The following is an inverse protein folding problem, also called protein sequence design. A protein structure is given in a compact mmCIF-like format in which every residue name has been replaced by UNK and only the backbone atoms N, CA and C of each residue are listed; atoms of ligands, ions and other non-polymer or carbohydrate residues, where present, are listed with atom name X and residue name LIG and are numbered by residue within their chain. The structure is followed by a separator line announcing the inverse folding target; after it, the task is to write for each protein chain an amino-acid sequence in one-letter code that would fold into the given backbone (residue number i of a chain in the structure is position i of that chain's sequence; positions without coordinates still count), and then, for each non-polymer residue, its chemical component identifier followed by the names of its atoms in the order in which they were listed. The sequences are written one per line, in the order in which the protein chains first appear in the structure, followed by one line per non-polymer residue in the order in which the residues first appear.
data_IF_000491794409
#
_entry.id   IF_000491794409
#
_cell.length_a   1.000
_cell.length_b   1.000
_cell.length_c   1.000
_cell.angle_alpha   90.00
_cell.angle_beta   90.00
_cell.angle_gamma   90.00
#
_symmetry.space_group_name_H-M   'P 1'
#
loop_
_entity.id
_entity.type
_entity.pdbx_description
1 polymer ?
#
# COMPACT_ATOMS: atom_id res chain seq x y z
N UNK A 1 9.26 2.92 -3.05
CA UNK A 1 9.02 1.65 -2.10
C UNK A 1 8.39 0.33 -3.03
N UNK A 2 7.09 0.61 -3.48
CA UNK A 2 6.89 -0.52 -4.33
C UNK A 2 7.64 -1.50 -5.19
N UNK A 3 8.37 -0.98 -6.20
CA UNK A 3 8.92 -1.75 -6.91
C UNK A 3 10.12 -2.43 -6.36
N UNK A 4 10.60 -1.86 -5.09
CA UNK A 4 12.17 -2.52 -4.19
C UNK A 4 11.00 -3.35 -3.64
N UNK A 5 9.77 -3.37 -3.15
CA UNK A 5 9.21 -4.44 -2.21
C UNK A 5 8.78 -5.81 -3.27
N UNK A 6 8.33 -5.41 -4.82
CA UNK A 6 8.03 -6.60 -5.62
C UNK A 6 9.56 -7.42 -5.67
N UNK A 7 10.61 -6.48 -5.98
CA UNK A 7 12.09 -7.39 -5.79
C UNK A 7 12.36 -7.78 -4.83
N UNK A 8 11.82 -7.22 -3.63
CA UNK A 8 12.60 -7.81 -2.49
C UNK A 8 11.85 -9.34 -1.97
N UNK A 9 10.51 -9.00 -2.29
CA UNK A 9 9.39 -10.39 -2.09
C UNK A 9 9.32 -11.04 -3.64
N UNK A 10 10.19 -11.29 -4.69
CA UNK A 10 10.53 -11.96 -5.66
C UNK A 10 8.87 -11.95 -6.09
N UNK A 11 8.35 -11.07 -6.33
CA UNK A 11 6.64 -10.73 -6.54
C UNK A 11 7.00 -11.65 -8.20
N UNK A 12 5.86 -11.94 -8.86
CA UNK A 12 5.22 -12.33 -10.52
C UNK A 12 5.99 -11.56 -10.96
N UNK A 13 6.22 -10.02 -11.09
CA UNK A 13 6.54 -8.64 -11.91
C UNK A 13 7.93 -8.78 -11.88
N UNK A 14 9.13 -9.43 -10.65
CA UNK A 14 10.09 -9.19 -10.23
C UNK A 14 11.18 -9.58 -11.71
N UNK A 15 10.84 -10.50 -12.52
CA UNK A 15 11.45 -10.53 -13.42
C UNK A 15 11.80 -9.45 -14.33
N UNK A 16 10.65 -8.78 -14.96
CA UNK A 16 10.42 -8.19 -15.82
C UNK A 16 11.10 -6.67 -15.21
N UNK A 17 10.82 -6.42 -14.36
CA UNK A 17 11.38 -5.47 -13.77
C UNK A 17 12.75 -5.44 -13.63
N UNK A 18 13.45 -6.52 -13.04
CA UNK A 18 14.84 -6.85 -13.22
C UNK A 18 15.43 -6.34 -14.43
N UNK A 19 14.80 -7.29 -15.72
CA UNK A 19 15.00 -6.77 -17.10
C UNK A 19 15.34 -5.14 -17.47
N UNK A 20 14.05 -4.46 -16.99
CA UNK A 20 14.21 -3.08 -17.37
C UNK A 20 15.43 -2.74 -16.51
N UNK A 21 15.51 -2.87 -14.93
CA UNK A 21 16.53 -2.29 -14.40
C UNK A 21 17.92 -2.24 -14.37
N UNK A 22 18.71 -3.19 -16.08
CA UNK A 22 19.40 -3.45 -16.77
C UNK A 22 19.85 -2.06 -17.39
N UNK A 23 18.79 -0.96 -17.63
CA UNK A 23 19.06 0.08 -18.23
C UNK A 23 19.57 1.35 -16.95
N UNK A 24 20.51 1.86 -17.30
CA UNK A 24 20.92 3.13 -15.66
C UNK A 24 20.65 3.97 -16.13
N UNK A 25 19.49 4.55 -17.37
CA UNK A 25 18.88 5.74 -17.34
C UNK A 25 17.28 5.20 -16.23
N UNK A 26 17.44 4.20 -15.93
CA UNK A 26 16.08 3.51 -15.30
C UNK A 26 16.22 3.50 -13.78
N UNK A 27 17.38 2.71 -13.99
CA UNK A 27 18.03 2.34 -12.63
C UNK A 27 19.32 3.01 -12.26
N UNK A 28 19.53 3.70 -11.31
CA UNK A 28 20.60 5.13 -10.68
C UNK A 28 20.01 5.29 -9.63
N UNK A 29 21.23 5.81 -8.63
CA UNK A 29 20.51 6.37 -7.57
C UNK A 29 19.76 7.73 -7.18
N UNK A 30 19.96 8.35 -8.48
CA UNK A 30 18.92 9.61 -8.59
C UNK A 30 17.68 9.41 -8.61
N UNK A 31 17.27 8.45 -9.28
CA UNK A 31 15.43 7.98 -9.37
C UNK A 31 15.58 7.42 -8.22
N UNK A 32 16.38 6.19 -7.24
CA UNK A 32 15.86 5.21 -6.74
C UNK A 32 15.94 6.33 -4.86
N UNK A 33 16.80 7.56 -5.18
CA UNK A 33 16.97 8.12 -3.56
C UNK A 33 15.93 9.04 -3.58
N UNK A 34 14.60 8.44 -3.42
CA UNK A 34 13.01 9.03 -3.23
C UNK A 34 12.91 9.46 -1.76
N UNK A 35 13.22 11.22 -1.33
CA UNK A 35 12.39 11.48 -0.15
C UNK A 35 11.11 11.39 0.22
N UNK A 36 10.29 10.77 1.36
CA UNK A 36 8.69 10.78 1.57
C UNK A 36 8.84 10.04 2.90
N UNK A 37 7.43 9.86 3.37
CA UNK A 37 7.16 8.37 4.08
C UNK A 37 6.20 7.36 3.94
N UNK A 38 5.56 7.40 2.01
CA UNK A 38 5.18 6.60 1.58
C UNK A 38 5.88 5.06 1.32
N UNK A 39 5.75 4.16 2.25
CA UNK A 39 6.10 2.74 2.18
C UNK A 39 5.37 1.62 1.93
N UNK A 40 6.09 0.41 1.58
CA UNK A 40 5.30 -0.32 0.99
C UNK A 40 6.12 -2.60 1.28
N UNK A 41 5.79 -2.64 1.51
CA UNK A 41 6.29 -4.14 2.84
C UNK A 41 5.91 -5.52 2.36
N UNK A 42 6.05 -6.19 1.75
CA UNK A 42 5.58 -7.62 1.97
C UNK A 42 6.26 -8.63 2.95
N UNK A 43 5.39 -9.60 3.33
CA UNK A 43 6.24 -10.56 4.28
C UNK A 43 5.38 -11.52 4.58
N UNK A 44 6.15 -13.06 5.41
CA UNK A 44 5.34 -14.34 5.56
C UNK A 44 5.33 -14.50 6.95
N UNK A 45 3.85 -14.54 7.21
CA UNK A 45 3.36 -14.37 8.30
C UNK A 45 3.67 -15.93 9.22
N UNK A 46 3.85 -17.00 8.16
CA UNK A 46 4.04 -18.27 8.04
C UNK A 46 4.13 -18.83 6.77
N UNK A 47 4.97 -20.00 7.02
CA UNK A 47 5.55 -20.55 5.77
C UNK A 47 5.99 -22.13 5.74
N UNK A 48 5.48 -22.78 5.54
CA UNK A 48 5.48 -24.49 6.19
C UNK A 48 5.36 -25.12 4.31
N UNK A 49 5.81 -26.72 4.85
CA UNK A 49 5.43 -27.54 3.43
C UNK A 49 3.65 -27.10 2.88
N UNK A 50 3.42 -27.16 3.46
CA UNK A 50 1.51 -27.40 3.21
C UNK A 50 1.10 -25.86 2.87
N UNK A 51 1.59 -24.96 3.73
CA UNK A 51 0.80 -23.33 3.67
C UNK A 51 1.93 -22.48 3.84
N UNK A 52 1.39 -21.49 3.08
CA UNK A 52 2.26 -20.10 3.06
C UNK A 52 0.89 -19.00 3.61
N UNK A 53 1.08 -18.40 4.64
CA UNK A 53 0.46 -16.99 5.20
C UNK A 53 1.60 -16.05 4.68
N UNK A 54 1.11 -14.81 4.14
CA UNK A 54 1.99 -13.43 3.64
C UNK A 54 1.13 -12.17 4.25
N UNK A 55 1.74 -11.22 4.63
CA UNK A 55 1.27 -9.76 5.11
C UNK A 55 1.63 -8.90 4.03
N UNK A 56 1.16 -7.82 3.48
CA UNK A 56 1.38 -6.76 2.95
C UNK A 56 1.03 -5.86 3.19
N UNK A 57 1.41 -4.42 3.56
CA UNK A 57 0.81 -3.05 4.29
C UNK A 57 1.69 -2.29 2.71
N UNK A 58 0.51 -1.26 2.48
CA UNK A 58 1.18 -0.24 1.28
C UNK A 58 0.83 1.30 2.39
N UNK A 59 1.30 1.89 2.61
CA UNK A 59 0.94 3.21 2.91
C UNK A 59 1.44 4.64 1.92
N UNK A 60 0.84 5.34 1.46
CA UNK A 60 0.59 6.66 0.74
C UNK A 60 0.62 7.66 1.50
N UNK A 61 1.35 8.59 1.48
CA UNK A 61 1.64 10.16 2.35
C UNK A 61 0.98 11.10 1.26
N UNK A 62 0.41 12.53 1.89
CA UNK A 62 0.25 13.37 1.35
C UNK A 62 1.58 14.28 1.34
N UNK A 63 1.76 15.08 0.41
CA UNK A 63 3.24 15.88 0.55
C UNK A 63 3.33 16.93 2.04
N UNK A 64 2.35 17.11 2.77
CA UNK A 64 2.07 17.67 3.86
C UNK A 64 2.04 16.28 5.28
N UNK A 65 2.19 15.62 5.10
CA UNK A 65 2.29 14.28 5.76
C UNK A 65 1.46 13.63 6.19
N UNK A 66 0.31 13.96 6.15
CA UNK A 66 -1.22 13.08 6.29
C UNK A 66 -1.44 11.66 5.38
N UNK A 67 -1.70 10.78 6.29
CA UNK A 67 -1.92 9.55 5.24
C UNK A 67 -3.02 9.49 4.83
N UNK A 68 -2.89 9.48 3.16
CA UNK A 68 -3.83 9.30 1.91
C UNK A 68 -4.42 7.98 2.17
N UNK A 69 -3.76 7.29 1.96
CA UNK A 69 -4.58 6.09 1.40
C UNK A 69 -3.57 4.70 2.63
N UNK A 70 -3.88 3.80 3.23
CA UNK A 70 -2.77 2.74 3.45
C UNK A 70 -4.23 1.19 3.20
N UNK A 71 -2.99 0.31 2.68
CA UNK A 71 -3.98 -1.18 1.95
C UNK A 71 -2.93 -1.88 2.74
N UNK A 72 -3.56 -2.73 3.79
CA UNK A 72 -3.23 -3.90 4.55
C UNK A 72 -3.98 -5.09 4.05
N UNK A 73 -2.81 -6.11 3.61
CA UNK A 73 -4.13 -7.46 3.11
C UNK A 73 -3.01 -8.78 4.24
N UNK A 74 -3.57 -9.66 4.38
CA UNK A 74 -3.24 -11.02 4.75
C UNK A 74 -3.72 -12.03 3.53
N UNK A 75 -2.64 -13.14 2.97
CA UNK A 75 -2.96 -13.99 2.25
C UNK A 75 -2.90 -15.20 2.66
N UNK A 76 -3.38 -16.04 2.59
CA UNK A 76 -3.45 -17.49 3.08
C UNK A 76 -3.05 -18.66 1.57
N UNK A 77 -2.60 -19.55 1.28
CA UNK A 77 -2.03 -20.14 0.63
C UNK A 77 -1.69 -21.81 0.73
N UNK A 78 -2.36 -22.82 -0.11
CA UNK A 78 -2.14 -24.10 0.57
C UNK A 78 -2.57 -24.68 -0.76
N UNK A 79 -1.99 -25.95 -0.83
CA UNK A 79 -2.25 -26.41 -2.29
C UNK A 79 -2.77 -25.82 -3.53
N UNK A 80 -1.84 -24.86 -4.15
CA UNK A 80 -2.22 -24.25 -5.21
C UNK A 80 -3.72 -23.32 -5.08
N UNK A 81 -4.56 -23.73 -3.48
CA UNK A 81 -5.62 -23.00 -3.62
C UNK A 81 -4.91 -21.26 -2.81
N UNK A 82 -5.69 -20.02 -2.93
CA UNK A 82 -5.16 -19.06 -2.59
C UNK A 82 -6.79 -18.48 -1.36
N UNK A 83 -6.99 -17.55 -0.22
CA UNK A 83 -7.49 -17.13 0.20
C UNK A 83 -7.34 -16.15 0.53
N UNK A 84 -8.15 -14.76 -0.10
CA UNK A 84 -8.01 -13.21 0.86
C UNK A 84 -8.46 -13.55 1.95
N UNK A 85 -7.66 -13.52 3.00
CA UNK A 85 -8.13 -13.78 4.57
C UNK A 85 -8.48 -12.65 5.19
N UNK A 86 -7.86 -11.55 5.18
CA UNK A 86 -8.21 -9.96 5.71
C UNK A 86 -7.99 -9.25 4.47
N UNK A 87 -8.60 -8.05 4.33
CA UNK A 87 -7.87 -6.60 3.66
C UNK A 87 -8.54 -5.38 4.79
N UNK A 88 -7.54 -4.77 4.96
CA UNK A 88 -7.98 -2.91 5.59
C UNK A 88 -7.38 -2.54 4.55
N UNK A 89 -8.41 -0.94 3.75
CA UNK A 89 -8.21 -0.19 3.05
C UNK A 89 -8.52 1.12 4.47
N UNK A 90 -7.45 2.05 4.43
CA UNK A 90 -8.27 3.18 5.22
C UNK A 90 -7.60 4.36 4.52
N UNK A 91 -8.42 5.23 3.77
CA UNK A 91 -8.80 6.31 3.06
C UNK A 91 -8.87 7.80 3.62
N UNK A 92 -8.03 9.25 3.19
CA UNK A 92 -8.23 10.34 3.87
C UNK A 92 -7.78 11.61 3.38
N UNK A 93 -8.42 12.30 3.43
CA UNK A 93 -8.34 13.90 2.57
C UNK A 93 -8.99 15.04 3.06
N UNK A 94 -8.22 16.25 3.13
CA UNK A 94 -8.85 17.64 3.58
C UNK A 94 -8.27 17.58 5.08
N UNK A 95 -7.52 16.89 5.56
CA UNK A 95 -6.91 16.51 6.76
C UNK A 95 -6.29 17.53 7.46
N UNK A 96 -5.92 18.23 6.27
CA UNK A 96 -4.49 19.33 6.80
C UNK A 96 -4.60 20.65 7.28
N UNK A 97 -5.91 21.13 7.30
CA UNK A 97 -6.74 21.92 8.37
C UNK A 97 -6.16 22.01 9.69
N UNK A 98 -6.04 20.48 10.15
CA UNK A 98 -6.15 19.75 11.52
C UNK A 98 -5.22 20.35 12.47
N UNK A 99 -3.77 20.44 11.25
CA UNK A 99 -2.13 20.30 12.08
C UNK A 99 -1.90 21.56 11.46
N UNK A 100 -2.67 22.48 10.97
CA UNK A 100 -2.35 23.88 9.95
C UNK A 100 -0.94 23.42 9.26
N UNK A 101 -1.72 22.22 8.29
CA UNK A 101 -0.68 22.61 7.13
C UNK A 101 -1.15 23.12 6.01
N UNK A 102 -0.69 22.89 4.64
CA UNK A 102 -1.62 23.54 3.66
C UNK A 102 -1.48 22.08 2.65
N UNK A 103 -2.87 21.80 2.28
CA UNK A 103 -3.05 20.93 1.24
C UNK A 103 -2.15 20.66 0.02
N UNK A 104 -2.08 19.45 -0.67
CA UNK A 104 -1.00 19.60 -1.75
C UNK A 104 -1.72 19.85 -3.10
N UNK A 105 -1.08 20.50 -4.36
CA UNK A 105 -1.48 21.29 -5.00
C UNK A 105 -2.86 20.42 -5.64
N UNK A 106 -3.85 21.06 -6.18
CA UNK A 106 -5.50 20.64 -6.54
C UNK A 106 -6.06 20.16 -5.52
N UNK A 107 -5.49 20.04 -4.57
CA UNK A 107 -6.14 19.64 -3.07
C UNK A 107 -7.02 20.14 -2.25
N UNK A 108 -6.71 21.34 -2.34
CA UNK A 108 -7.57 22.86 -1.90
C UNK A 108 -9.15 22.86 -1.48
N UNK A 109 -9.56 22.53 -2.36
CA UNK A 109 -11.50 22.43 -2.37
C UNK A 109 -11.98 20.99 -2.05
N UNK A 110 -10.60 19.98 -1.20
CA UNK A 110 -11.27 18.60 -1.01
C UNK A 110 -12.01 18.55 0.09
N UNK A 111 -13.20 18.29 0.56
CA UNK A 111 -13.62 18.20 1.78
C UNK A 111 -13.37 16.81 2.85
N UNK A 112 -13.34 16.97 4.38
CA UNK A 112 -12.39 16.30 4.88
C UNK A 112 -12.87 14.96 4.78
N UNK A 113 -12.27 13.86 4.81
CA UNK A 113 -12.77 12.50 5.16
C UNK A 113 -11.95 11.56 5.26
N UNK A 114 -12.39 10.55 6.19
CA UNK A 114 -12.24 9.43 6.65
C UNK A 114 -12.68 8.16 6.67
N UNK A 115 -12.20 7.20 5.76
CA UNK A 115 -13.12 5.93 5.22
C UNK A 115 -12.09 4.74 5.70
N UNK A 116 -12.76 4.17 6.18
CA UNK A 116 -12.32 2.18 6.00
C UNK A 116 -13.24 1.57 5.32
N UNK A 117 -12.49 0.85 4.23
CA UNK A 117 -13.18 -0.18 3.76
C UNK A 117 -12.43 -2.31 4.44
N UNK A 118 -12.86 -2.65 4.31
CA UNK A 118 -12.49 -4.08 4.64
C UNK A 118 -13.04 -5.42 3.99
N UNK A 119 -12.38 -6.35 3.53
CA UNK A 119 -12.88 -8.22 3.11
C UNK A 119 -12.45 -8.52 3.81
N UNK A 120 -13.21 -9.44 4.46
CA UNK A 120 -12.90 -10.82 5.31
C UNK A 120 -13.34 -11.97 4.61
N UNK A 121 -12.29 -12.81 4.56
CA UNK A 121 -12.83 -14.30 3.97
C UNK A 121 -12.98 -14.07 2.09
N UNK A 122 -12.68 -13.66 1.36
CA UNK A 122 -13.18 -13.19 0.13
C UNK A 122 -14.08 -12.52 -0.11
N UNK A 123 -14.91 -11.76 1.26
CA UNK A 123 -16.24 -11.06 1.16
C UNK A 123 -15.75 -9.82 1.36
N UNK A 124 -16.10 -8.69 0.41
CA UNK A 124 -16.18 -7.60 0.98
C UNK A 124 -17.07 -7.05 1.95
N UNK A 125 -17.13 -6.48 2.68
CA UNK A 125 -17.77 -5.48 3.74
C UNK A 125 -18.12 -4.43 3.36
N UNK A 126 -19.22 -4.05 3.92
CA UNK A 126 -19.82 -2.31 3.68
C UNK A 126 -18.95 -1.34 4.43
N UNK A 127 -18.37 -0.35 3.26
CA UNK A 127 -17.54 0.75 3.69
C UNK A 127 -18.07 1.32 4.67
N UNK A 128 -17.48 1.95 5.79
CA UNK A 128 -17.66 2.72 6.59
C UNK A 128 -17.05 4.22 6.73
N UNK A 129 -18.20 5.22 7.21
CA UNK A 129 -17.18 6.33 7.20
C UNK A 129 -16.88 6.92 8.54
N UNK A 130 -15.50 7.07 9.15
CA UNK A 130 -15.26 7.77 10.05
C UNK A 130 -15.60 9.08 10.32
N UNK A 131 -15.72 9.66 9.25
CA UNK A 131 -15.96 11.57 9.42
C UNK A 131 -15.99 11.63 8.08
N UNK A 132 -17.04 12.52 8.03
CA UNK A 132 -17.53 13.53 6.37
C UNK A 132 -17.68 14.50 7.13
N UNK A 133 -17.10 15.68 6.33
CA UNK A 133 -17.50 17.30 6.22
C UNK A 133 -16.67 18.29 5.83
#
# INVERSE_FOLDING_TARGET
SKIQDILRFEMPASKVIQQAMKDMISHNYNRFAKVGSSSAFSGFMARSADLTSTYSLDILYSGSGIMRSSNMNIYGSSNGAMLHGLQVAIEAQGLESLIAATPDAGEEDLESFAGMSALLFDVQLATGHVFQG
#
